data_IF_900491619967
#
_entry.id   IF_900491619967
#
_cell.length_a   1.000
_cell.length_b   1.000
_cell.length_c   1.000
_cell.angle_alpha   90.00
_cell.angle_beta   90.00
_cell.angle_gamma   90.00
#
_symmetry.space_group_name_H-M   'P 1'
#
loop_
_entity.id
_entity.type
_entity.pdbx_description
1 polymer ?
#
# COMPACT_ATOMS: atom_id res chain seq x y z
N UNK A 1 1.44 -5.16 -25.53
CA UNK A 1 3.39 -4.74 -25.80
C UNK A 1 2.58 -2.93 -25.41
N UNK A 2 3.10 -1.86 -24.58
CA UNK A 2 2.70 -0.50 -24.25
C UNK A 2 3.72 0.10 -24.53
N UNK A 3 4.16 1.23 -25.10
CA UNK A 3 5.18 2.03 -25.29
C UNK A 3 4.58 3.49 -24.35
N UNK A 4 5.06 4.09 -23.15
CA UNK A 4 4.59 5.06 -23.07
C UNK A 4 5.49 6.38 -22.60
N UNK A 5 5.17 7.37 -23.18
CA UNK A 5 5.99 9.00 -22.48
C UNK A 5 5.42 9.24 -21.57
N UNK A 6 6.03 10.15 -20.56
CA UNK A 6 5.33 10.96 -19.93
C UNK A 6 6.42 12.45 -19.87
N UNK A 7 5.98 13.41 -19.68
CA UNK A 7 6.97 14.71 -18.96
C UNK A 7 5.78 15.16 -17.93
N UNK A 8 6.33 15.87 -16.89
CA UNK A 8 6.14 16.54 -15.74
C UNK A 8 6.70 17.45 -15.43
N UNK A 9 6.49 17.99 -14.47
CA UNK A 9 7.39 19.63 -13.48
C UNK A 9 6.69 19.61 -12.98
N UNK A 10 7.39 19.56 -11.30
CA UNK A 10 6.99 19.82 -10.52
C UNK A 10 7.32 21.72 -10.04
N UNK A 11 6.72 22.64 -9.63
CA UNK A 11 7.15 23.72 -9.26
C UNK A 11 6.65 23.90 -7.57
N UNK A 12 7.79 24.40 -6.96
CA UNK A 12 6.98 24.29 -5.72
C UNK A 12 7.10 26.61 -5.60
N UNK A 13 5.74 26.31 -5.37
CA UNK A 13 5.25 28.21 -5.28
C UNK A 13 5.68 29.19 -4.19
N UNK A 14 5.88 28.31 -2.60
CA UNK A 14 6.83 28.90 -1.72
C UNK A 14 8.20 27.82 -1.26
N UNK A 15 9.83 28.03 -1.74
CA UNK A 15 10.68 27.61 -1.00
C UNK A 15 10.97 27.95 0.40
N UNK A 16 11.49 27.09 1.02
CA UNK A 16 11.96 27.28 2.43
C UNK A 16 13.44 28.00 1.92
N UNK A 17 14.05 28.91 3.03
CA UNK A 17 14.97 29.33 3.00
C UNK A 17 16.33 28.60 3.03
N UNK A 18 16.93 28.32 2.41
CA UNK A 18 18.23 27.68 2.06
C UNK A 18 19.25 26.83 3.36
N UNK A 19 19.30 28.04 4.34
CA UNK A 19 19.60 27.49 5.31
C UNK A 19 18.86 25.80 6.30
N UNK A 20 17.51 26.23 5.47
CA UNK A 20 16.52 24.94 6.37
C UNK A 20 16.13 23.83 5.81
N UNK A 21 16.58 23.90 4.14
CA UNK A 21 16.80 22.85 2.67
C UNK A 21 18.09 22.68 1.95
N UNK A 22 19.40 22.86 3.14
CA UNK A 22 20.68 22.31 2.50
C UNK A 22 20.91 21.62 1.03
N UNK A 23 19.53 20.50 1.07
CA UNK A 23 19.74 19.67 0.09
C UNK A 23 18.91 19.69 -0.87
N UNK A 24 18.24 21.03 -0.87
CA UNK A 24 17.19 21.41 -2.28
C UNK A 24 16.30 20.52 -2.51
N UNK A 25 15.78 19.97 -1.48
CA UNK A 25 14.34 19.16 -1.60
C UNK A 25 13.59 19.44 -1.88
N UNK A 26 13.49 20.90 -2.10
CA UNK A 26 11.75 21.90 -2.56
C UNK A 26 12.34 22.43 -3.91
N UNK A 27 13.11 22.10 -4.73
CA UNK A 27 13.79 22.63 -6.04
C UNK A 27 12.76 21.95 -7.08
N UNK A 28 12.58 23.14 -8.15
CA UNK A 28 12.00 22.68 -9.51
C UNK A 28 12.38 21.38 -9.88
N UNK A 29 11.55 20.60 -10.19
CA UNK A 29 12.10 19.58 -11.19
C UNK A 29 11.41 19.04 -12.29
N UNK A 30 11.96 18.76 -13.65
CA UNK A 30 11.60 18.50 -14.54
C UNK A 30 11.84 17.52 -14.84
N UNK A 31 10.90 16.52 -15.18
CA UNK A 31 10.86 14.73 -15.11
C UNK A 31 10.71 14.61 -16.67
N UNK A 32 10.96 13.38 -17.38
CA UNK A 32 10.97 12.93 -18.79
C UNK A 32 11.17 11.47 -18.50
N UNK A 33 10.30 10.33 -18.53
CA UNK A 33 10.20 9.54 -18.59
C UNK A 33 9.79 8.83 -19.54
N UNK A 34 10.43 7.34 -20.03
CA UNK A 34 10.13 6.10 -21.08
C UNK A 34 9.98 4.89 -20.42
N UNK A 35 9.12 4.07 -21.06
CA UNK A 35 8.87 2.84 -20.69
C UNK A 35 8.42 2.19 -21.27
N UNK A 36 8.88 0.47 -21.19
CA UNK A 36 7.97 -0.29 -21.98
C UNK A 36 7.48 -1.16 -21.06
N UNK A 37 6.37 -1.81 -21.50
CA UNK A 37 5.66 -2.31 -20.74
C UNK A 37 4.74 -3.76 -21.19
N UNK A 38 4.71 -4.76 -21.24
CA UNK A 38 3.85 -6.19 -21.08
C UNK A 38 2.73 -6.73 -20.05
N UNK A 39 1.54 -6.31 -20.59
CA UNK A 39 0.56 -6.61 -19.73
C UNK A 39 -0.92 -7.66 -20.11
N UNK A 40 -0.89 -8.60 -19.59
CA UNK A 40 -2.15 -9.79 -19.38
C UNK A 40 -3.21 -9.53 -18.51
N UNK A 41 -4.47 -9.05 -19.12
CA UNK A 41 -5.24 -8.86 -17.70
C UNK A 41 -6.71 -9.83 -18.42
N UNK A 42 -7.14 -10.54 -16.67
CA UNK A 42 -8.24 -11.11 -16.96
C UNK A 42 -9.26 -11.14 -15.96
N UNK A 43 -10.27 -11.44 -15.55
CA UNK A 43 -11.06 -11.73 -14.53
C UNK A 43 -12.02 -13.48 -14.61
N UNK A 44 -11.65 -13.29 -12.93
CA UNK A 44 -12.12 -14.66 -12.40
C UNK A 44 -13.20 -14.23 -11.23
N UNK A 45 -14.78 -14.66 -11.70
CA UNK A 45 -15.67 -14.41 -10.70
C UNK A 45 -15.92 -14.94 -9.62
N UNK A 46 -15.71 -14.55 -8.70
CA UNK A 46 -15.57 -14.71 -7.27
C UNK A 46 -16.97 -14.13 -6.24
N UNK A 47 -17.58 -15.13 -5.07
CA UNK A 47 -18.35 -13.99 -4.52
C UNK A 47 -17.14 -13.96 -2.81
N UNK A 48 -17.99 -13.27 -2.06
CA UNK A 48 -17.92 -12.95 -0.50
C UNK A 48 -16.47 -12.45 -0.48
N UNK A 49 -16.24 -11.43 -1.22
CA UNK A 49 -15.04 -11.20 -0.92
C UNK A 49 -14.70 -10.09 -0.44
N UNK A 50 -15.50 -8.64 -0.97
CA UNK A 50 -15.69 -7.55 -0.67
C UNK A 50 -17.19 -7.30 -0.26
N UNK A 51 -18.01 -7.55 -0.90
CA UNK A 51 -19.53 -7.93 -0.71
C UNK A 51 -20.56 -9.45 -0.28
N UNK A 52 -21.32 -8.95 0.03
CA UNK A 52 -22.04 -9.81 0.42
C UNK A 52 -22.72 -10.54 -0.66
N UNK A 53 -22.65 -11.83 -1.24
CA UNK A 53 -23.36 -12.71 -1.89
C UNK A 53 -23.21 -11.91 -3.50
N UNK A 54 -22.70 -10.77 -3.40
CA UNK A 54 -22.58 -10.23 -4.60
C UNK A 54 -21.42 -11.12 -5.79
N UNK A 55 -21.67 -10.72 -7.20
CA UNK A 55 -20.56 -11.64 -7.81
C UNK A 55 -19.51 -10.50 -8.20
N UNK A 56 -18.20 -10.60 -7.94
CA UNK A 56 -17.19 -10.02 -8.08
C UNK A 56 -16.07 -10.28 -9.37
N UNK A 57 -15.76 -9.55 -9.96
CA UNK A 57 -14.63 -9.66 -10.85
C UNK A 57 -13.58 -9.42 -10.17
N UNK A 58 -12.97 -10.09 -10.08
CA UNK A 58 -11.22 -10.81 -9.19
C UNK A 58 -10.24 -10.39 -10.36
N UNK A 59 -9.82 -9.48 -10.58
CA UNK A 59 -8.61 -9.27 -11.75
C UNK A 59 -7.34 -10.13 -11.55
N UNK A 60 -6.54 -11.23 -12.30
CA UNK A 60 -5.85 -12.17 -12.57
C UNK A 60 -5.02 -11.27 -13.83
N UNK A 61 -3.55 -11.61 -13.88
CA UNK A 61 -3.20 -11.55 -14.90
C UNK A 61 -1.08 -11.01 -14.56
N UNK A 62 -1.06 -10.43 -15.30
CA UNK A 62 0.36 -10.16 -15.09
C UNK A 62 1.01 -8.98 -15.58
N UNK A 63 1.72 -8.50 -15.53
CA UNK A 63 2.48 -6.84 -16.11
C UNK A 63 4.03 -6.75 -15.88
N UNK A 64 4.85 -6.43 -16.72
CA UNK A 64 6.26 -6.48 -16.65
C UNK A 64 6.24 -5.04 -17.15
N UNK A 65 7.18 -4.07 -16.32
CA UNK A 65 7.48 -3.05 -17.20
C UNK A 65 8.62 -2.32 -16.55
N UNK A 66 9.66 -2.22 -17.93
CA UNK A 66 10.62 -1.00 -17.65
C UNK A 66 10.65 0.29 -17.60
N UNK A 67 11.49 1.02 -16.77
CA UNK A 67 11.19 2.14 -16.86
C UNK A 67 12.50 3.12 -17.18
N UNK A 68 12.88 4.34 -18.00
CA UNK A 68 13.72 4.76 -17.70
C UNK A 68 13.45 6.24 -18.01
N UNK A 69 14.47 7.38 -17.49
CA UNK A 69 14.52 8.66 -18.08
C UNK A 69 15.61 9.63 -17.34
N UNK A 70 15.40 10.95 -17.19
CA UNK A 70 16.23 11.44 -16.67
C UNK A 70 15.11 12.68 -16.01
N UNK A 71 16.09 12.89 -14.88
CA UNK A 71 14.86 14.49 -14.00
C UNK A 71 16.21 15.17 -13.79
N UNK A 72 15.59 16.97 -14.13
CA UNK A 72 16.36 17.55 -14.53
C UNK A 72 16.23 18.17 -12.93
N UNK A 73 17.33 18.68 -12.17
CA UNK A 73 17.05 19.35 -11.24
C UNK A 73 18.20 20.12 -11.03
N UNK A 74 17.35 21.84 -10.62
CA UNK A 74 18.79 22.82 -10.65
C UNK A 74 19.73 22.97 -12.14
N UNK A 75 19.44 22.37 -13.01
CA UNK A 75 20.28 22.21 -14.21
C UNK A 75 21.36 21.20 -13.87
N UNK A 76 20.96 20.06 -13.01
CA UNK A 76 21.85 18.91 -12.93
C UNK A 76 20.92 17.77 -13.72
N UNK A 77 21.30 16.78 -14.19
CA UNK A 77 20.26 16.25 -15.06
C UNK A 77 21.05 14.47 -14.46
N UNK A 78 20.05 14.10 -13.82
CA UNK A 78 20.10 12.50 -13.31
C UNK A 78 19.52 11.31 -14.05
N UNK A 79 19.86 10.64 -14.86
CA UNK A 79 19.05 9.32 -15.01
C UNK A 79 18.89 8.59 -14.61
N UNK A 80 17.44 7.94 -14.84
CA UNK A 80 16.81 7.41 -13.58
C UNK A 80 16.63 5.79 -14.27
N UNK A 81 16.48 4.89 -13.60
CA UNK A 81 16.13 3.46 -14.05
C UNK A 81 14.98 3.05 -12.91
N UNK A 82 14.26 1.83 -13.50
CA UNK A 82 13.33 1.18 -12.86
C UNK A 82 12.94 0.14 -13.33
N UNK A 83 11.94 -0.90 -12.87
CA UNK A 83 10.98 -1.75 -13.08
C UNK A 83 10.38 -2.37 -12.28
N UNK A 84 9.13 -2.56 -12.41
CA UNK A 84 7.92 -3.22 -12.21
C UNK A 84 7.47 -4.18 -12.58
N UNK A 85 6.97 -5.56 -11.51
CA UNK A 85 6.93 -6.55 -11.62
C UNK A 85 5.34 -6.98 -11.25
N UNK A 86 4.29 -7.64 -11.65
CA UNK A 86 2.92 -7.66 -10.96
C UNK A 86 2.74 -9.18 -11.19
N UNK A 87 2.00 -9.76 -10.87
CA UNK A 87 1.29 -10.73 -11.05
C UNK A 87 0.13 -11.61 -9.84
N UNK A 88 -1.16 -12.17 -10.79
CA UNK A 88 -1.65 -11.93 -9.25
C UNK A 88 -2.71 -13.40 -10.16
N UNK A 89 -3.42 -14.16 -9.26
CA UNK A 89 -3.80 -15.82 -9.81
C UNK A 89 -4.46 -16.52 -8.77
N UNK A 90 -6.19 -17.20 -9.42
CA UNK A 90 -6.29 -18.29 -7.94
C UNK A 90 -5.11 -19.48 -8.07
N UNK A 91 -4.98 -19.67 -7.03
CA UNK A 91 -4.27 -21.07 -6.84
C UNK A 91 -5.21 -22.10 -5.83
N UNK A 92 -5.25 -23.47 -5.87
CA UNK A 92 -5.64 -24.50 -4.94
C UNK A 92 -6.01 -23.96 -3.34
N UNK A 93 -4.72 -22.86 -2.80
CA UNK A 93 -4.93 -22.57 -1.46
C UNK A 93 -5.68 -21.48 -1.73
N UNK A 94 -6.36 -20.37 -2.48
CA UNK A 94 -7.01 -19.28 -2.73
C UNK A 94 -6.01 -18.58 -3.63
N UNK A 95 -6.42 -16.78 -3.68
CA UNK A 95 -5.92 -15.86 -4.54
C UNK A 95 -4.77 -15.54 -3.80
N UNK A 96 -3.76 -15.26 -4.79
CA UNK A 96 -2.47 -14.54 -4.45
C UNK A 96 -2.35 -13.25 -5.70
N UNK A 97 -1.69 -12.13 -5.08
CA UNK A 97 -1.42 -11.35 -6.31
C UNK A 97 0.15 -10.54 -5.35
N UNK A 98 0.58 -10.25 -6.47
CA UNK A 98 2.19 -9.57 -5.87
C UNK A 98 2.92 -8.32 -6.51
N UNK A 99 2.78 -7.05 -6.36
CA UNK A 99 3.58 -5.90 -6.95
C UNK A 99 4.79 -6.14 -6.63
N UNK A 100 5.80 -6.26 -7.23
CA UNK A 100 7.64 -5.89 -6.46
C UNK A 100 8.25 -4.51 -7.92
N UNK A 101 8.36 -3.50 -7.29
CA UNK A 101 9.04 -2.48 -7.64
C UNK A 101 10.03 -2.12 -7.20
N UNK A 102 11.25 -1.77 -8.14
CA UNK A 102 12.87 -1.44 -8.10
C UNK A 102 13.01 -0.17 -9.17
N UNK A 103 13.53 0.66 -8.26
CA UNK A 103 14.09 2.48 -9.04
C UNK A 103 14.81 3.09 -8.56
N UNK A 104 15.41 3.88 -8.97
CA UNK A 104 16.76 4.51 -8.51
C UNK A 104 17.43 5.71 -9.63
N UNK A 105 17.83 6.64 -9.23
CA UNK A 105 18.73 7.57 -9.73
C UNK A 105 19.93 6.59 -9.84
N UNK A 106 20.75 6.73 -11.27
CA UNK A 106 22.18 6.54 -11.48
C UNK A 106 22.86 7.70 -11.63
N UNK A 107 23.73 7.78 -10.09
CA UNK A 107 24.52 8.47 -10.18
C UNK A 107 25.92 8.11 -9.40
N UNK A 108 26.88 8.91 -9.04
CA UNK A 108 28.67 8.47 -8.82
C UNK A 108 28.45 9.19 -7.54
N UNK A 109 27.35 9.44 -6.67
CA UNK A 109 27.02 9.93 -6.03
C UNK A 109 26.72 8.62 -4.81
N UNK A 110 27.22 8.63 -3.43
CA UNK A 110 26.65 7.60 -2.85
C UNK A 110 25.12 7.48 -2.38
N UNK A 111 24.56 8.32 -2.90
CA UNK A 111 23.12 8.59 -2.66
C UNK A 111 22.34 8.19 -4.11
N UNK A 112 21.70 7.49 -4.07
CA UNK A 112 21.22 6.70 -5.29
C UNK A 112 19.97 6.93 -4.96
N UNK A 113 19.65 7.37 -4.37
CA UNK A 113 17.72 7.44 -3.77
C UNK A 113 17.30 5.94 -4.25
N UNK A 114 17.63 4.98 -4.32
CA UNK A 114 16.76 3.84 -4.51
C UNK A 114 15.71 3.24 -3.78
N UNK A 115 14.68 3.10 -4.37
CA UNK A 115 13.56 2.40 -3.82
C UNK A 115 12.95 0.83 -3.97
N UNK A 116 13.11 0.32 -3.25
CA UNK A 116 12.29 -1.68 -3.69
C UNK A 116 11.24 -1.30 -2.59
N UNK A 117 10.23 -1.52 -3.42
CA UNK A 117 8.87 -1.70 -2.71
C UNK A 117 8.54 -3.01 -3.32
N UNK A 118 7.34 -4.03 -2.47
CA UNK A 118 6.69 -4.72 -2.50
C UNK A 118 5.58 -4.96 -1.31
N UNK A 119 4.16 -5.49 -2.38
CA UNK A 119 3.23 -5.69 -1.95
C UNK A 119 2.60 -7.39 -2.12
N UNK A 120 2.70 -8.09 -1.32
CA UNK A 120 1.63 -9.21 -1.37
C UNK A 120 0.41 -9.27 -1.17
N UNK A 121 -0.78 -9.30 -1.56
CA UNK A 121 -2.25 -9.76 -1.20
C UNK A 121 -2.94 -11.07 -1.65
N UNK A 122 -3.27 -11.96 -0.27
CA UNK A 122 -3.61 -13.31 -0.19
C UNK A 122 -5.39 -13.16 0.33
N UNK A 123 -6.18 -13.65 -0.39
CA UNK A 123 -7.38 -14.56 0.51
C UNK A 123 -7.36 -15.96 0.07
N UNK A 124 -7.85 -16.56 1.94
CA UNK A 124 -7.91 -17.85 1.35
C UNK A 124 -9.85 -18.05 0.39
N UNK A 125 -9.48 -19.62 0.23
CA UNK A 125 -11.21 -20.15 -0.49
C UNK A 125 -11.44 -19.47 0.55
N UNK A 126 -13.12 -19.51 0.35
CA UNK A 126 -14.21 -19.53 1.19
C UNK A 126 -14.51 -20.94 2.16
N UNK A 127 -14.59 -20.82 3.64
CA UNK A 127 -14.84 -21.83 4.71
C UNK A 127 -16.10 -21.80 5.47
N UNK A 128 -16.41 -22.68 6.09
CA UNK A 128 -17.78 -22.59 6.26
C UNK A 128 -17.58 -23.23 7.94
N UNK A 129 -18.09 -22.67 8.95
CA UNK A 129 -18.64 -23.28 9.96
C UNK A 129 -20.07 -23.05 10.64
N UNK A 130 -20.39 -23.76 10.73
CA UNK A 130 -22.20 -24.45 10.53
C UNK A 130 -22.69 -23.34 9.05
N UNK A 131 -23.96 -22.50 9.34
CA UNK A 131 -24.17 -21.79 8.26
C UNK A 131 -23.66 -20.07 8.19
N UNK A 132 -22.33 -20.08 8.78
CA UNK A 132 -21.70 -19.00 8.49
C UNK A 132 -20.39 -19.47 7.51
N UNK A 133 -20.38 -18.44 6.50
CA UNK A 133 -19.29 -18.25 5.75
C UNK A 133 -17.92 -17.58 6.06
N UNK A 134 -16.47 -17.38 5.97
CA UNK A 134 -15.58 -16.95 6.56
C UNK A 134 -14.26 -17.32 5.05
N UNK A 135 -13.77 -15.66 5.08
CA UNK A 135 -12.41 -15.78 4.40
C UNK A 135 -11.57 -15.16 5.22
N UNK A 136 -10.11 -15.28 4.68
CA UNK A 136 -9.16 -14.66 5.74
C UNK A 136 -8.21 -14.11 4.80
N UNK A 137 -7.96 -13.04 5.18
CA UNK A 137 -7.12 -12.06 4.24
C UNK A 137 -5.85 -11.72 5.39
N UNK A 138 -4.76 -11.38 3.92
CA UNK A 138 -3.77 -11.29 4.86
C UNK A 138 -3.15 -10.75 3.57
N UNK A 139 -2.38 -8.80 4.00
CA UNK A 139 -1.67 -8.70 3.01
C UNK A 139 -0.07 -8.25 3.90
N UNK A 140 0.81 -7.97 2.84
CA UNK A 140 2.23 -7.54 3.38
C UNK A 140 2.50 -6.66 2.05
N UNK A 141 2.80 -5.38 2.69
CA UNK A 141 3.61 -4.09 2.20
C UNK A 141 4.71 -4.15 2.77
N UNK A 142 6.00 -3.32 1.90
CA UNK A 142 7.20 -2.84 2.48
C UNK A 142 7.71 -2.43 1.39
N UNK A 143 8.82 -1.08 2.18
CA UNK A 143 9.41 0.14 1.42
C UNK A 143 10.64 0.10 2.17
N UNK A 144 11.40 -0.19 1.06
CA UNK A 144 12.77 0.17 1.68
C UNK A 144 13.36 1.40 0.45
N UNK A 145 14.45 2.20 1.64
CA UNK A 145 15.30 3.26 0.85
C UNK A 145 16.30 2.69 0.97
N UNK A 146 17.47 2.29 -0.23
CA UNK A 146 18.42 2.21 -0.47
C UNK A 146 19.50 3.27 -1.12
N UNK A 147 20.73 3.54 -0.02
CA UNK A 147 21.48 4.58 -0.76
C UNK A 147 20.90 5.95 -0.58
N UNK A 148 19.57 6.14 0.62
CA UNK A 148 19.17 7.25 0.93
C UNK A 148 19.81 8.61 1.38
N UNK A 149 19.63 9.51 1.13
CA UNK A 149 20.13 10.55 1.70
C UNK A 149 19.46 11.23 3.71
N UNK A 150 20.59 10.76 4.50
CA UNK A 150 19.59 11.04 5.85
C UNK A 150 19.34 12.46 5.60
N UNK A 151 18.19 13.07 5.17
CA UNK A 151 17.33 13.43 5.89
C UNK A 151 16.23 13.64 6.39
N UNK A 152 15.67 14.33 6.79
CA UNK A 152 14.32 14.37 7.99
C UNK A 152 13.45 13.95 6.72
N UNK A 153 12.91 14.88 5.80
CA UNK A 153 12.02 15.16 5.27
C UNK A 153 11.93 14.07 3.98
N UNK A 154 13.07 13.41 3.42
CA UNK A 154 13.26 12.09 2.39
C UNK A 154 12.80 11.03 3.81
N UNK A 155 12.28 10.90 4.77
CA UNK A 155 11.90 9.62 5.54
C UNK A 155 10.61 9.11 5.72
N UNK A 156 10.16 8.05 5.71
CA UNK A 156 8.66 7.40 5.56
C UNK A 156 8.35 7.29 6.86
N UNK A 157 7.10 6.92 6.88
CA UNK A 157 6.52 6.69 8.17
C UNK A 157 5.49 5.36 8.40
N UNK A 158 4.42 5.07 9.21
CA UNK A 158 3.41 4.21 9.14
C UNK A 158 2.40 4.97 9.43
N UNK A 159 2.61 6.29 9.05
CA UNK A 159 1.23 6.97 9.19
C UNK A 159 0.07 7.10 8.01
N UNK A 160 -1.11 7.20 7.67
CA UNK A 160 -1.92 7.23 6.62
C UNK A 160 -2.29 5.93 5.90
N UNK A 161 -2.48 6.07 4.37
CA UNK A 161 -3.31 4.82 3.60
C UNK A 161 -2.38 3.79 3.08
N UNK A 162 -0.80 4.72 3.22
CA UNK A 162 0.57 3.64 2.94
C UNK A 162 0.98 2.94 4.16
N UNK A 163 0.63 3.29 5.59
CA UNK A 163 0.86 2.81 6.20
C UNK A 163 0.01 1.93 7.26
N UNK A 164 -0.04 2.10 8.54
CA UNK A 164 -1.47 1.61 9.29
C UNK A 164 -2.35 1.93 9.68
N UNK A 165 -3.95 2.15 8.95
CA UNK A 165 -5.27 2.98 8.65
C UNK A 165 -5.48 3.16 10.13
N UNK A 166 -5.88 4.26 10.87
CA UNK A 166 -5.97 4.41 11.89
C UNK A 166 -4.83 5.27 13.19
N UNK A 167 -3.71 4.92 12.28
CA UNK A 167 -2.13 5.08 12.75
C UNK A 167 -1.96 6.87 12.68
N UNK A 168 -1.13 7.49 13.35
CA UNK A 168 -0.89 8.79 13.10
C UNK A 168 -0.06 8.22 14.53
N UNK A 169 1.24 8.77 13.88
CA UNK A 169 2.40 9.09 14.87
C UNK A 169 3.10 10.79 14.13
N UNK A 170 3.33 11.73 15.17
CA UNK A 170 3.93 12.94 14.57
C UNK A 170 5.44 12.70 14.59
N UNK A 171 6.15 11.08 15.44
CA UNK A 171 7.79 11.67 15.38
C UNK A 171 8.47 10.51 14.88
N UNK A 172 7.71 9.24 14.49
CA UNK A 172 7.69 8.15 13.69
C UNK A 172 8.04 7.91 12.24
N UNK A 173 9.11 8.04 12.20
CA UNK A 173 9.84 8.06 10.77
C UNK A 173 11.08 6.92 10.93
N UNK A 174 11.03 6.49 9.35
CA UNK A 174 12.17 5.62 9.22
C UNK A 174 12.98 6.09 7.73
N UNK A 175 13.66 4.53 7.35
CA UNK A 175 14.41 4.89 5.63
C UNK A 175 13.29 3.51 5.31
N UNK A 176 13.40 2.63 6.48
CA UNK A 176 12.52 1.11 5.82
C UNK A 176 11.38 1.06 6.56
N UNK A 177 10.08 0.52 5.99
CA UNK A 177 8.70 -0.21 7.19
C UNK A 177 8.47 -1.52 6.18
N UNK A 178 7.79 -1.87 6.74
CA UNK A 178 7.27 -3.44 6.70
C UNK A 178 6.48 -3.37 7.28
N UNK A 179 4.88 -3.60 6.73
CA UNK A 179 3.32 -4.14 7.03
C UNK A 179 2.80 -5.43 7.06
N UNK A 180 2.52 -6.22 7.76
CA UNK A 180 1.77 -7.17 7.97
C UNK A 180 0.31 -6.91 8.22
N UNK A 181 -0.81 -7.02 7.17
CA UNK A 181 -2.00 -6.76 7.62
C UNK A 181 -2.99 -8.17 7.91
N UNK A 182 -3.35 -8.39 8.50
CA UNK A 182 -4.25 -9.88 9.06
C UNK A 182 -5.87 -9.02 9.47
N UNK A 183 -6.74 -10.04 8.28
CA UNK A 183 -8.43 -9.73 8.35
C UNK A 183 -9.16 -11.01 8.20
N UNK A 184 -9.64 -11.73 9.47
CA UNK A 184 -10.74 -12.32 9.47
C UNK A 184 -12.39 -11.71 9.37
N UNK A 185 -12.92 -12.18 7.96
CA UNK A 185 -13.97 -12.12 7.81
C UNK A 185 -15.03 -13.21 7.35
N UNK A 186 -16.54 -12.39 8.48
CA UNK A 186 -17.23 -13.51 8.89
C UNK A 186 -18.27 -12.90 7.38
N UNK A 187 -19.49 -14.07 7.07
CA UNK A 187 -20.51 -13.39 6.29
C UNK A 187 -21.96 -14.19 6.73
N UNK A 188 -22.56 -13.14 7.34
CA UNK A 188 -23.38 -13.73 8.19
C UNK A 188 -24.44 -14.35 7.16
N UNK A 189 -25.63 -15.39 7.94
CA UNK A 189 -26.42 -16.15 6.83
C UNK A 189 -27.54 -15.10 7.22
N UNK A 190 -27.67 -14.80 8.30
CA UNK A 190 -28.95 -14.10 8.74
C UNK A 190 -28.99 -12.64 8.16
N UNK A 191 -30.06 -12.09 7.90
CA UNK A 191 -30.59 -10.75 7.27
C UNK A 191 -32.09 -10.52 8.65
N UNK A 192 -32.39 -9.45 8.96
CA UNK A 192 -33.15 -8.59 9.87
C UNK A 192 -33.19 -7.41 8.75
N UNK A 193 -34.79 -7.14 8.51
CA UNK A 193 -35.27 -6.07 7.15
C UNK A 193 -33.93 -6.01 6.00
N UNK A 194 -33.73 -6.61 5.46
CA UNK A 194 -32.86 -7.14 4.44
C UNK A 194 -31.09 -6.33 5.10
N UNK A 195 -31.14 -6.28 6.45
CA UNK A 195 -29.67 -5.65 6.79
C UNK A 195 -29.12 -7.03 7.16
N UNK A 196 -27.73 -7.14 6.72
CA UNK A 196 -26.89 -8.51 7.30
C UNK A 196 -25.71 -7.68 8.31
N UNK A 197 -25.61 -7.94 9.20
CA UNK A 197 -24.54 -7.67 9.83
C UNK A 197 -23.24 -8.98 9.89
N UNK A 198 -21.80 -8.27 9.21
CA UNK A 198 -20.90 -9.38 9.37
C UNK A 198 -19.86 -8.81 10.04
N UNK A 199 -19.54 -9.97 10.89
CA UNK A 199 -18.00 -9.22 11.78
C UNK A 199 -17.27 -9.34 11.43
N UNK A 200 -15.97 -8.96 11.95
CA UNK A 200 -14.81 -8.95 11.13
C UNK A 200 -13.63 -8.82 12.02
N UNK A 201 -12.26 -9.45 12.34
CA UNK A 201 -11.24 -9.15 13.18
C UNK A 201 -10.06 -8.64 11.96
N UNK A 202 -10.00 -7.77 12.92
CA UNK A 202 -8.33 -7.28 12.12
C UNK A 202 -7.23 -7.06 12.93
N UNK A 203 -6.21 -7.19 12.20
CA UNK A 203 -4.64 -7.13 12.68
C UNK A 203 -3.83 -6.34 12.03
N UNK A 204 -2.92 -5.59 12.70
CA UNK A 204 -1.61 -4.89 11.76
C UNK A 204 -0.33 -5.18 12.89
N UNK A 205 0.90 -5.75 11.92
CA UNK A 205 2.33 -5.47 12.86
C UNK A 205 2.72 -4.67 11.47
N UNK A 206 3.37 -3.44 12.52
CA UNK A 206 4.03 -2.61 11.37
C UNK A 206 5.62 -2.74 12.11
N UNK A 207 6.93 -2.80 11.30
CA UNK A 207 8.24 -2.30 11.43
C UNK A 207 8.42 -1.03 10.69
N UNK A 208 9.31 -0.80 11.45
CA UNK A 208 10.03 0.83 10.74
C UNK A 208 11.25 0.68 11.52
N UNK A 209 12.40 0.92 10.72
CA UNK A 209 13.44 1.36 11.28
C UNK A 209 14.79 2.01 10.07
N UNK A 210 15.76 2.94 10.92
CA UNK A 210 16.72 3.66 9.74
C UNK A 210 17.91 2.76 9.83
N UNK A 211 18.14 1.56 9.77
CA UNK A 211 19.27 0.56 9.85
C UNK A 211 18.75 -0.48 8.68
N UNK A 212 19.09 -0.84 7.82
CA UNK A 212 18.56 -1.69 6.60
C UNK A 212 19.61 -2.84 6.78
N UNK A 213 21.17 -2.71 7.73
CA UNK A 213 21.60 -3.82 8.48
C UNK A 213 21.36 -4.69 9.49
N UNK A 214 20.48 -4.22 10.49
CA UNK A 214 19.83 -4.69 11.43
C UNK A 214 18.87 -4.41 11.99
N UNK A 215 17.56 -5.09 10.94
CA UNK A 215 16.01 -5.30 11.38
C UNK A 215 15.85 -5.30 12.51
N UNK A 216 16.48 -6.04 13.52
CA UNK A 216 16.06 -6.03 15.21
C UNK A 216 16.01 -5.47 15.44
N UNK A 217 16.77 -4.21 15.02
CA UNK A 217 16.21 -2.73 16.13
C UNK A 217 15.41 -2.13 15.61
N UNK A 218 14.52 -2.04 14.89
CA UNK A 218 13.30 -1.82 14.14
C UNK A 218 11.88 -1.89 15.25
N UNK A 219 11.70 -0.77 15.34
CA UNK A 219 10.06 -0.42 16.31
C UNK A 219 9.19 -1.12 15.86
N UNK A 220 8.72 -1.96 16.28
CA UNK A 220 7.41 -2.79 16.16
C UNK A 220 6.09 -1.94 16.83
N UNK A 221 5.38 -1.89 16.10
CA UNK A 221 3.72 -1.36 16.14
C UNK A 221 3.01 -2.47 15.96
N UNK A 222 1.83 -2.53 17.10
CA UNK A 222 0.66 -2.88 16.37
C UNK A 222 -0.58 -2.18 16.21
N UNK A 223 -1.46 -3.08 15.83
CA UNK A 223 -3.03 -2.84 15.81
C UNK A 223 -4.10 -3.90 15.93
N UNK A 224 -4.91 -3.76 16.78
CA UNK A 224 -5.75 -5.11 16.79
C UNK A 224 -7.59 -3.75 16.90
N UNK A 225 -8.51 -4.99 16.06
CA UNK A 225 -9.74 -4.37 15.97
C UNK A 225 -10.78 -5.32 15.71
N UNK A 226 -12.07 -4.83 15.88
CA UNK A 226 -12.58 -5.67 15.77
C UNK A 226 -13.99 -4.68 14.60
N UNK A 227 -14.63 -5.43 14.10
CA UNK A 227 -15.73 -4.44 13.68
C UNK A 227 -16.91 -5.23 12.79
N UNK A 228 -17.53 -4.50 11.78
CA UNK A 228 -18.84 -5.09 11.23
C UNK A 228 -19.00 -4.34 10.06
N UNK A 229 -19.30 -4.96 8.67
CA UNK A 229 -19.36 -5.08 7.72
C UNK A 229 -21.49 -5.28 7.95
N UNK A 230 -22.05 -4.06 7.48
CA UNK A 230 -23.09 -3.95 6.92
C UNK A 230 -23.62 -3.48 5.73
N UNK A 231 -24.64 -4.42 5.09
CA UNK A 231 -25.18 -4.28 3.90
C UNK A 231 -26.58 -4.57 4.27
N UNK A 232 -27.06 -4.31 3.43
CA UNK A 232 -28.90 -4.23 2.81
C UNK A 232 -29.11 -4.76 1.40
N UNK A 233 -29.99 -5.67 1.56
CA UNK A 233 -30.05 -7.04 0.19
C UNK A 233 -30.66 -6.34 -0.75
N UNK A 234 -31.67 -5.00 0.14
CA UNK A 234 -32.59 -4.28 -1.36
C UNK A 234 -32.34 -3.13 -1.84
N UNK A 235 -31.49 -2.68 -1.10
CA UNK A 235 -31.44 -1.34 -0.95
C UNK A 235 -29.73 -1.13 -1.77
N UNK A 236 -29.75 -0.37 -2.68
CA UNK A 236 -28.37 -0.27 -2.90
C UNK A 236 -26.77 0.50 -2.70
N UNK A 237 -27.28 0.93 -1.54
CA UNK A 237 -26.47 1.79 -0.53
C UNK A 237 -25.36 0.89 -0.50
N UNK A 238 -24.37 1.92 -0.46
CA UNK A 238 -22.85 1.20 -0.48
C UNK A 238 -22.67 0.39 0.93
N UNK A 239 -21.74 -0.39 1.48
CA UNK A 239 -21.29 -1.06 2.36
C UNK A 239 -20.59 -0.33 3.36
N UNK A 240 -21.28 -0.08 4.47
CA UNK A 240 -21.36 0.34 6.14
C UNK A 240 -20.23 -0.08 6.37
N UNK A 241 -19.24 0.30 7.26
CA UNK A 241 -18.22 -0.24 7.61
C UNK A 241 -17.98 0.16 9.21
N UNK A 242 -17.96 -0.31 10.44
CA UNK A 242 -17.68 0.43 12.06
C UNK A 242 -16.58 -0.45 12.06
N UNK A 243 -15.64 -0.07 12.97
CA UNK A 243 -14.83 -0.67 13.94
C UNK A 243 -14.12 -0.21 14.69
N UNK A 244 -13.97 -0.75 15.85
CA UNK A 244 -13.23 -0.02 17.16
C UNK A 244 -11.36 -0.77 17.35
N UNK A 245 -10.71 -0.09 16.87
CA UNK A 245 -9.74 -0.37 17.23
C UNK A 245 -8.77 0.63 18.28
N UNK A 246 -7.59 -0.60 18.51
CA UNK A 246 -6.79 -1.01 19.40
C UNK A 246 -5.20 -0.48 19.08
N UNK A 247 -4.39 0.12 19.92
CA UNK A 247 -3.60 0.36 19.60
C UNK A 247 -2.74 0.66 20.86
N UNK A 248 -1.64 -0.77 21.25
CA UNK A 248 -0.91 -0.44 22.25
C UNK A 248 0.03 0.75 22.73
N UNK A 249 0.82 1.34 21.58
CA UNK A 249 1.12 2.60 21.73
C UNK A 249 1.95 3.07 20.31
N UNK A 250 1.43 4.46 20.63
CA UNK A 250 1.51 5.52 19.34
C UNK A 250 2.24 6.55 19.95
N UNK A 251 3.80 6.22 18.92
CA UNK A 251 4.89 7.35 19.72
C UNK A 251 4.33 8.52 19.20
N UNK A 252 4.52 9.55 20.51
CA UNK A 252 4.80 11.06 20.30
C UNK A 252 2.75 11.24 20.22
N UNK A 253 2.06 10.00 20.40
CA UNK A 253 0.65 10.27 20.65
C UNK A 253 0.15 9.85 22.72
N UNK A 254 0.74 8.50 22.97
CA UNK A 254 0.70 7.85 24.04
C UNK A 254 0.53 6.16 24.05
N UNK A 255 0.28 5.86 24.97
CA UNK A 255 -0.03 4.42 24.86
C UNK A 255 -1.63 4.24 25.36
N UNK A 256 -1.78 2.87 24.76
CA UNK A 256 -3.56 2.33 25.15
C UNK A 256 -4.58 3.49 24.34
N UNK A 257 -4.47 3.48 22.91
CA UNK A 257 -5.27 4.61 22.02
C UNK A 257 -6.03 3.32 21.45
N UNK A 258 -7.19 4.26 21.92
CA UNK A 258 -8.72 3.22 21.35
C UNK A 258 -9.32 4.46 20.14
N UNK A 259 -9.44 4.03 19.36
CA UNK A 259 -10.49 4.74 17.97
C UNK A 259 -11.74 4.20 17.87
N UNK A 260 -12.80 4.65 17.33
CA UNK A 260 -14.08 3.87 16.73
C UNK A 260 -13.83 4.82 15.19
N UNK A 261 -13.82 4.20 14.08
CA UNK A 261 -14.01 4.80 12.67
C UNK A 261 -15.14 3.87 11.57
N UNK A 262 -15.33 4.58 11.21
CA UNK A 262 -16.84 4.28 9.83
C UNK A 262 -16.10 4.51 8.47
N UNK A 263 -14.46 4.51 8.38
CA UNK A 263 -14.26 4.30 7.16
C UNK A 263 -13.82 3.02 6.74
N UNK A 264 -14.43 2.99 5.27
CA UNK A 264 -14.03 1.37 5.07
C UNK A 264 -12.69 0.90 4.43
N UNK A 265 -12.21 -0.09 5.20
CA UNK A 265 -11.43 -0.31 5.36
C UNK A 265 -10.71 -0.41 3.34
N UNK A 266 -10.01 0.02 3.28
CA UNK A 266 -9.46 -0.22 1.89
C UNK A 266 -7.93 -1.02 2.04
N UNK A 267 -7.61 -1.51 3.03
CA UNK A 267 -6.07 -2.36 3.12
C UNK A 267 -5.86 -3.37 2.36
N UNK A 268 -7.28 -4.26 1.25
CA UNK A 268 -6.88 -5.12 0.49
C UNK A 268 -7.34 -5.09 -0.83
N UNK A 269 -7.27 -3.85 -1.06
CA UNK A 269 -7.47 -3.41 -2.68
C UNK A 269 -6.52 -4.40 -3.77
N UNK A 270 -7.23 -5.22 -4.88
CA UNK A 270 -6.68 -6.04 -5.37
C UNK A 270 -5.64 -4.69 -6.20
N UNK A 271 -4.51 -5.76 -6.55
CA UNK A 271 -3.64 -4.88 -7.91
C UNK A 271 -4.13 -5.01 -9.21
N UNK A 272 -4.24 -3.65 -10.25
CA UNK A 272 -4.36 -3.39 -11.20
C UNK A 272 -3.02 -4.12 -12.02
N UNK A 273 -3.64 -5.24 -13.36
CA UNK A 273 -2.69 -5.18 -13.66
C UNK A 273 -2.42 -4.67 -15.17
N UNK A 274 -2.60 -3.86 -15.40
CA UNK A 274 -2.87 -2.73 -16.18
C UNK A 274 -1.78 -1.63 -15.88
N UNK A 275 -0.56 -1.68 -17.13
CA UNK A 275 0.36 -1.02 -17.02
C UNK A 275 0.17 0.64 -18.14
N UNK A 276 -0.18 1.70 -17.67
CA UNK A 276 -0.91 3.09 -18.10
C UNK A 276 0.38 3.74 -18.58
N UNK A 277 1.32 4.24 -17.77
CA UNK A 277 2.12 5.32 -17.86
C UNK A 277 2.99 4.88 -16.65
N UNK A 278 4.75 5.30 -17.50
CA UNK A 278 5.63 5.57 -16.45
C UNK A 278 5.49 6.63 -15.57
N UNK A 279 6.45 6.22 -13.77
CA UNK A 279 6.19 6.65 -12.65
C UNK A 279 7.20 6.30 -12.25
N UNK A 280 7.86 7.65 -11.58
CA UNK A 280 8.85 6.93 -10.59
C UNK A 280 8.65 6.05 -9.17
N UNK A 281 9.01 4.84 -9.33
CA UNK A 281 9.23 4.22 -7.99
C UNK A 281 8.72 5.34 -6.77
N UNK A 282 7.29 5.48 -5.99
CA UNK A 282 7.11 6.15 -4.86
C UNK A 282 7.84 5.45 -3.68
N UNK A 283 8.65 6.44 -3.02
CA UNK A 283 9.61 6.18 -1.56
C UNK A 283 7.98 6.74 -0.47
N UNK A 284 7.10 5.83 -0.34
CA UNK A 284 5.82 6.43 0.81
C UNK A 284 5.62 4.85 0.83
#
# INVERSE_FOLDING_TARGET
MVFSLRYYRINYLKKPDEFLDPEHFYSDKNTFLASLGVNYIGYEQDRYIFRHQDIEDIPIGKSVALIGGVQDNLGYRTPYLGGRLRYGDYFSFGYLAADVQLGGFLTQERNKQTTLRWEFTYFSPLFNIGQWHFRQFVKWRSVVGLSRKDYVKDRISLNGSTGIIGFNSPTLTGIHKSILTLQTQSYSPFALWGFRVSPFLMGDIGFIGNDNRNLLKDQVLTKVGIGFYITNDYIPLGNFQFSFIYMPRVPGVGNHIQKFTSINNTDFRLPYFNYNMPELIRYE
#
